data_IF_839482188634
#
_entry.id   IF_839482188634
#
_cell.length_a   1.000
_cell.length_b   1.000
_cell.length_c   1.000
_cell.angle_alpha   90.00
_cell.angle_beta   90.00
_cell.angle_gamma   90.00
#
_symmetry.space_group_name_H-M   'P 1'
#
loop_
_entity.id
_entity.type
_entity.pdbx_description
1 polymer ?
#
# COMPACT_ATOMS: atom_id res chain seq x y z
N UNK A 1 -6.99 -7.56 34.44
CA UNK A 1 -7.10 -7.15 33.06
C UNK A 1 -8.11 -7.45 32.39
N UNK A 2 -8.76 -6.33 31.92
CA UNK A 2 -9.44 -6.10 30.71
C UNK A 2 -10.40 -7.07 29.83
N UNK A 3 -10.88 -8.26 29.98
CA UNK A 3 -11.54 -9.42 29.74
C UNK A 3 -12.69 -9.21 30.22
N UNK A 4 -13.93 -9.82 29.52
CA UNK A 4 -15.52 -9.75 30.22
C UNK A 4 -15.33 -10.99 31.11
N UNK A 5 -14.60 -11.94 31.14
CA UNK A 5 -15.13 -13.39 31.79
C UNK A 5 -13.76 -14.17 32.19
N UNK A 6 -13.43 -14.98 32.36
CA UNK A 6 -12.83 -16.15 33.06
C UNK A 6 -12.25 -17.02 32.08
N UNK A 7 -11.12 -17.10 31.47
CA UNK A 7 -11.33 -18.47 30.05
C UNK A 7 -10.80 -19.89 30.04
N UNK A 8 -11.48 -20.97 29.70
CA UNK A 8 -11.02 -22.27 30.28
C UNK A 8 -9.73 -22.14 29.28
N UNK A 9 -8.35 -22.74 29.78
CA UNK A 9 -7.61 -23.20 28.74
C UNK A 9 -7.54 -24.76 28.55
N UNK A 10 -7.67 -25.39 29.60
CA UNK A 10 -7.74 -27.08 29.78
C UNK A 10 -9.25 -27.27 29.73
N UNK A 11 -9.81 -27.98 29.32
CA UNK A 11 -11.02 -28.47 29.76
C UNK A 11 -10.90 -29.55 30.47
N UNK A 12 -12.41 -29.89 30.64
CA UNK A 12 -12.30 -31.35 31.93
C UNK A 12 -12.09 -32.66 31.30
N UNK A 13 -12.19 -32.66 30.15
CA UNK A 13 -11.84 -34.10 29.12
C UNK A 13 -10.08 -34.20 29.21
N UNK A 14 -9.59 -32.86 29.73
CA UNK A 14 -7.74 -32.54 29.36
C UNK A 14 -7.43 -32.20 28.10
N UNK A 15 -8.50 -31.96 27.32
CA UNK A 15 -8.19 -31.67 25.89
C UNK A 15 -7.87 -29.78 25.90
N UNK A 16 -6.90 -29.33 25.17
CA UNK A 16 -6.50 -27.80 25.16
C UNK A 16 -7.82 -26.70 24.55
N UNK A 17 -8.44 -25.95 24.87
CA UNK A 17 -8.70 -25.12 23.90
C UNK A 17 -7.92 -23.87 23.33
N UNK A 18 -8.20 -23.35 21.90
CA UNK A 18 -7.91 -22.70 21.19
C UNK A 18 -6.82 -21.45 21.50
N UNK A 19 -7.25 -20.95 22.79
CA UNK A 19 -6.51 -19.93 23.71
C UNK A 19 -5.16 -20.33 24.37
N UNK A 20 -4.88 -21.48 24.69
CA UNK A 20 -3.90 -22.45 25.08
C UNK A 20 -2.30 -22.14 23.90
N UNK A 21 -2.56 -22.61 23.18
CA UNK A 21 -1.74 -22.70 21.96
C UNK A 21 -1.59 -21.24 21.57
N UNK A 22 -2.33 -20.31 21.40
CA UNK A 22 -2.17 -19.22 21.51
C UNK A 22 -1.48 -18.03 22.09
N UNK A 23 -1.76 -18.15 23.72
CA UNK A 23 -0.78 -17.97 24.92
C UNK A 23 -0.08 -18.21 24.56
N UNK A 24 0.39 -20.00 23.97
CA UNK A 24 2.17 -20.33 24.44
C UNK A 24 3.12 -20.08 23.11
N UNK A 25 2.16 -19.65 21.96
CA UNK A 25 2.76 -19.00 20.63
C UNK A 25 3.10 -17.55 20.44
N UNK A 26 2.16 -17.06 21.25
CA UNK A 26 2.81 -15.22 21.38
C UNK A 26 3.68 -15.53 22.72
N UNK A 27 3.54 -16.23 23.94
CA UNK A 27 5.35 -16.06 24.56
C UNK A 27 6.25 -16.85 24.04
N UNK A 28 6.04 -17.72 22.95
CA UNK A 28 7.54 -18.01 22.09
C UNK A 28 7.95 -16.79 21.67
N UNK A 29 7.12 -16.07 20.34
CA UNK A 29 7.03 -15.10 20.14
C UNK A 29 8.09 -13.43 20.70
N UNK A 30 7.81 -13.18 21.83
CA UNK A 30 8.21 -12.75 23.15
C UNK A 30 9.61 -12.94 23.15
N UNK A 31 10.22 -13.82 22.90
CA UNK A 31 11.64 -14.00 22.97
C UNK A 31 12.65 -14.10 22.20
N UNK A 32 12.00 -13.29 21.32
CA UNK A 32 12.69 -13.08 19.58
C UNK A 32 12.24 -11.74 19.05
N UNK A 33 11.26 -10.53 19.68
CA UNK A 33 10.82 -10.20 19.07
C UNK A 33 10.98 -8.36 20.02
N UNK A 34 10.87 -7.17 19.83
CA UNK A 34 10.79 -6.54 20.47
C UNK A 34 9.24 -5.68 20.51
N UNK A 35 8.91 -5.90 19.27
CA UNK A 35 7.30 -5.37 18.87
C UNK A 35 6.13 -6.44 18.65
N UNK A 36 5.40 -7.11 19.29
CA UNK A 36 4.32 -7.77 17.58
C UNK A 36 2.89 -7.28 17.19
N UNK A 37 2.98 -7.28 16.12
CA UNK A 37 1.61 -6.53 15.36
C UNK A 37 0.96 -8.44 14.60
N UNK A 38 -0.24 -8.08 15.04
CA UNK A 38 -0.86 -9.65 14.51
C UNK A 38 -1.86 -8.97 13.64
N UNK A 39 -2.20 -9.35 12.26
CA UNK A 39 -3.40 -8.62 11.19
C UNK A 39 -4.39 -10.25 11.59
N UNK A 40 -5.49 -9.99 12.12
CA UNK A 40 -6.39 -10.24 12.09
C UNK A 40 -8.13 -9.79 11.13
N UNK A 41 -8.73 -10.68 11.26
CA UNK A 41 -10.21 -10.24 10.41
C UNK A 41 -10.81 -9.67 11.90
N UNK A 42 -11.92 -8.61 11.56
CA UNK A 42 -12.11 -7.93 12.30
C UNK A 42 -13.60 -8.66 13.47
N UNK A 43 -13.67 -9.90 13.02
CA UNK A 43 -14.17 -10.60 13.36
C UNK A 43 -13.89 -11.23 14.54
N UNK A 44 -12.83 -11.03 14.29
CA UNK A 44 -11.86 -11.89 15.77
C UNK A 44 -11.53 -10.45 16.71
N UNK A 45 -12.22 -8.99 16.56
CA UNK A 45 -12.29 -7.81 17.52
C UNK A 45 -12.33 -8.39 19.39
N UNK A 46 -13.30 -9.71 19.31
CA UNK A 46 -13.56 -9.57 20.74
C UNK A 46 -12.24 -10.86 21.12
N UNK A 47 -11.87 -11.62 20.44
CA UNK A 47 -10.58 -12.25 20.92
C UNK A 47 -9.35 -11.41 21.04
N UNK A 48 -9.05 -9.85 20.81
CA UNK A 48 -8.12 -8.97 20.99
C UNK A 48 -7.72 -9.35 23.18
N UNK A 49 -9.01 -8.58 24.11
CA UNK A 49 -8.66 -8.63 24.95
C UNK A 49 -8.45 -9.81 25.91
N UNK A 50 -8.84 -10.97 25.57
CA UNK A 50 -8.54 -12.36 25.79
C UNK A 50 -7.03 -13.08 25.67
N UNK A 51 -6.11 -12.85 24.93
CA UNK A 51 -5.15 -12.69 24.39
C UNK A 51 -4.08 -11.41 25.18
N UNK A 52 -4.64 -10.65 25.28
CA UNK A 52 -3.96 -9.48 25.79
C UNK A 52 -4.04 -9.63 27.24
N UNK A 53 -5.45 -10.09 27.72
CA UNK A 53 -5.01 -10.70 29.62
C UNK A 53 -4.04 -11.42 29.60
N UNK A 54 -3.69 -12.31 29.11
CA UNK A 54 -2.78 -13.96 29.28
C UNK A 54 -1.86 -13.05 29.34
N UNK A 55 -1.14 -12.70 28.00
CA UNK A 55 0.09 -12.07 27.75
C UNK A 55 0.53 -11.57 29.02
N UNK A 56 -0.50 -10.21 29.25
CA UNK A 56 -0.23 -9.63 31.17
C UNK A 56 0.31 -10.31 31.92
N UNK A 57 -0.28 -11.41 32.48
CA UNK A 57 -0.62 -12.46 33.26
C UNK A 57 0.71 -13.16 33.53
N UNK A 58 1.34 -13.40 32.12
CA UNK A 58 2.66 -14.00 32.11
C UNK A 58 3.72 -12.89 31.99
N UNK A 59 3.28 -11.41 32.53
CA UNK A 59 4.50 -10.48 33.02
C UNK A 59 4.80 -9.94 31.62
N UNK A 60 4.29 -10.29 30.41
CA UNK A 60 4.38 -9.65 28.74
C UNK A 60 3.89 -8.38 29.15
N UNK A 61 4.58 -7.21 28.67
CA UNK A 61 3.78 -5.48 28.68
C UNK A 61 2.77 -5.77 27.42
N UNK A 62 1.67 -4.89 28.16
CA UNK A 62 0.49 -4.56 26.74
C UNK A 62 0.88 -4.05 25.62
N UNK A 63 1.59 -3.07 25.72
CA UNK A 63 2.46 -2.44 24.42
C UNK A 63 3.00 -3.56 23.56
N UNK A 64 3.28 -4.27 23.92
CA UNK A 64 4.53 -4.73 23.12
C UNK A 64 2.92 -6.12 21.89
N UNK A 65 1.80 -6.37 22.89
CA UNK A 65 0.92 -6.50 21.44
C UNK A 65 0.60 -5.55 21.07
N UNK A 66 0.27 -5.90 19.74
CA UNK A 66 -1.16 -4.70 18.65
C UNK A 66 -1.30 -5.74 17.75
N UNK A 67 -2.78 -5.20 17.41
CA UNK A 67 -3.70 -5.84 16.41
C UNK A 67 -4.15 -4.74 15.67
N UNK A 68 -3.77 -4.95 13.90
CA UNK A 68 -4.00 -4.70 13.02
C UNK A 68 -5.91 -5.23 12.35
N UNK A 69 -7.14 -4.76 12.77
CA UNK A 69 -8.05 -5.30 12.13
C UNK A 69 -8.16 -5.17 10.50
N UNK A 70 -8.74 -6.52 10.10
CA UNK A 70 -8.58 -6.23 8.61
C UNK A 70 -10.50 -6.61 8.44
N UNK A 71 -10.78 -5.65 7.78
CA UNK A 71 -12.35 -5.56 7.10
C UNK A 71 -12.91 -7.08 6.12
N UNK A 72 -13.35 -7.52 5.79
CA UNK A 72 -14.12 -8.38 4.73
C UNK A 72 -14.13 -7.93 3.46
N UNK A 73 -13.83 -7.57 2.31
CA UNK A 73 -14.02 -7.72 1.14
C UNK A 73 -15.24 -8.46 0.25
N UNK A 74 -15.92 -7.17 -0.40
CA UNK A 74 -16.93 -7.56 -1.24
C UNK A 74 -16.39 -7.59 -2.71
N UNK A 75 -16.35 -8.50 -3.38
CA UNK A 75 -16.35 -8.60 -4.75
C UNK A 75 -17.38 -8.30 -6.15
N UNK A 76 -17.01 -7.55 -6.71
CA UNK A 76 -18.50 -6.83 -7.35
C UNK A 76 -17.60 -6.98 -9.26
N UNK A 77 -18.50 -7.30 -9.75
CA UNK A 77 -18.14 -7.06 -11.78
C UNK A 77 -19.33 -6.56 -12.26
N UNK A 78 -18.92 -4.95 -12.89
CA UNK A 78 -19.97 -4.07 -12.84
C UNK A 78 -21.05 -4.29 -12.31
N UNK A 79 -20.53 -3.70 -11.02
CA UNK A 79 -21.39 -3.30 -9.78
C UNK A 79 -22.11 -4.56 -9.21
N UNK A 80 -22.44 -5.46 -10.26
CA UNK A 80 -23.09 -6.69 -9.65
C UNK A 80 -22.33 -7.13 -8.51
N UNK A 81 -22.44 -8.32 -7.53
CA UNK A 81 -21.88 -8.67 -6.71
C UNK A 81 -21.41 -10.68 -7.09
N UNK A 82 -20.21 -10.60 -7.17
CA UNK A 82 -19.91 -12.04 -7.80
C UNK A 82 -20.19 -13.29 -6.46
N UNK A 83 -21.11 -13.98 -6.78
CA UNK A 83 -21.62 -14.85 -5.67
C UNK A 83 -20.49 -16.09 -5.47
N UNK A 84 -20.20 -16.51 -4.75
CA UNK A 84 -19.27 -17.50 -4.08
C UNK A 84 -20.51 -18.53 -4.35
N UNK A 85 -20.49 -19.10 -5.34
CA UNK A 85 -21.47 -20.65 -4.87
C UNK A 85 -21.21 -21.94 -4.80
N UNK A 86 -21.42 -22.19 -4.29
CA UNK A 86 -20.96 -23.54 -3.53
C UNK A 86 -21.37 -24.65 -4.16
N UNK A 87 -22.58 -24.07 -5.23
CA UNK A 87 -23.36 -25.52 -6.19
C UNK A 87 -23.54 -25.39 -7.59
N UNK A 88 -22.34 -24.28 -7.87
CA UNK A 88 -21.88 -24.46 -9.55
C UNK A 88 -20.38 -24.76 -9.16
N UNK A 89 -19.89 -25.05 -8.42
CA UNK A 89 -18.49 -24.87 -8.25
C UNK A 89 -16.97 -23.73 -8.55
N UNK A 90 -17.89 -23.22 -8.87
CA UNK A 90 -17.26 -22.07 -9.15
C UNK A 90 -16.85 -21.17 -7.71
N UNK A 91 -15.95 -21.66 -7.28
CA UNK A 91 -15.39 -20.23 -5.84
C UNK A 91 -14.46 -19.16 -6.68
N UNK A 92 -14.64 -17.80 -6.67
CA UNK A 92 -13.80 -17.41 -6.89
C UNK A 92 -12.75 -17.40 -5.86
N UNK A 93 -11.66 -18.13 -5.96
CA UNK A 93 -10.29 -18.43 -5.18
C UNK A 93 -9.46 -17.04 -5.24
N UNK A 94 -8.64 -16.73 -4.67
CA UNK A 94 -7.85 -15.70 -4.33
C UNK A 94 -6.64 -15.73 -5.62
N UNK A 95 -6.58 -16.93 -6.11
CA UNK A 95 -5.54 -16.86 -7.81
C UNK A 95 -6.24 -16.70 -8.71
N UNK A 96 -7.66 -17.17 -9.03
CA UNK A 96 -8.64 -16.92 -10.14
C UNK A 96 -8.73 -15.57 -10.34
N UNK A 97 -8.39 -14.51 -9.06
CA UNK A 97 -9.02 -12.91 -8.74
C UNK A 97 -7.27 -12.26 -9.44
N UNK A 98 -6.07 -13.12 -8.79
CA UNK A 98 -5.14 -12.39 -9.35
C UNK A 98 -4.88 -13.14 -10.88
N UNK A 99 -5.28 -14.22 -11.09
CA UNK A 99 -4.77 -14.73 -12.60
C UNK A 99 -5.87 -13.58 -13.25
N UNK A 100 -7.10 -13.20 -13.43
CA UNK A 100 -7.84 -12.19 -14.20
C UNK A 100 -7.53 -10.99 -14.12
N UNK A 101 -7.29 -10.43 -12.41
CA UNK A 101 -7.00 -8.75 -12.69
C UNK A 101 -5.24 -8.90 -12.30
N UNK A 102 -4.16 -9.45 -12.69
CA UNK A 102 -3.17 -9.04 -11.92
C UNK A 102 -2.78 -8.82 -10.77
N UNK A 103 -1.83 -9.07 -10.67
CA UNK A 103 -0.43 -9.53 -8.97
C UNK A 103 -0.72 -7.94 -8.53
N UNK A 104 -0.65 -7.22 -9.17
CA UNK A 104 -0.78 -5.44 -9.11
C UNK A 104 -1.79 -5.05 -8.82
N UNK A 105 -2.54 -4.93 -9.60
CA UNK A 105 -4.44 -4.51 -9.60
C UNK A 105 -4.70 -5.00 -8.23
N UNK A 106 -4.87 -5.98 -7.68
CA UNK A 106 -4.68 -6.80 -6.69
C UNK A 106 -4.29 -6.73 -5.53
N UNK A 107 -3.01 -6.01 -5.30
CA UNK A 107 -2.45 -5.83 -4.78
C UNK A 107 -2.97 -4.17 -3.97
N UNK A 108 -2.53 -3.30 -5.46
CA UNK A 108 -3.10 -1.71 -5.13
C UNK A 108 -4.16 -1.64 -4.07
N UNK A 109 -5.58 -2.74 -4.67
CA UNK A 109 -6.41 -2.41 -4.44
C UNK A 109 -6.92 -3.12 -2.92
N UNK A 110 -6.21 -3.75 -2.73
CA UNK A 110 -6.56 -4.21 -1.18
C UNK A 110 -5.85 -3.84 -0.44
N UNK A 111 -4.71 -2.89 -0.59
CA UNK A 111 -3.97 -1.55 0.28
C UNK A 111 -4.61 -0.32 0.08
N UNK A 112 -5.86 -0.26 -0.62
CA UNK A 112 -5.79 1.44 -1.06
C UNK A 112 -6.86 1.83 -0.10
N UNK A 113 -7.27 1.39 0.75
CA UNK A 113 -8.36 1.68 1.97
C UNK A 113 -7.58 1.22 3.20
N UNK A 114 -8.47 1.93 4.66
CA UNK A 114 -7.92 1.68 5.58
C UNK A 114 -8.37 -0.41 6.28
N UNK A 115 -7.90 -0.69 6.49
CA UNK A 115 -7.88 -1.85 6.95
C UNK A 115 -9.28 -2.42 7.40
N UNK A 116 -9.63 -1.49 8.75
CA UNK A 116 -10.95 -1.77 9.34
C UNK A 116 -11.73 -1.18 8.80
N UNK A 117 -11.59 -0.80 7.13
CA UNK A 117 -12.93 -0.24 6.67
C UNK A 117 -13.38 -1.42 5.37
N UNK A 118 -14.67 -1.33 5.46
CA UNK A 118 -15.26 -1.90 4.03
C UNK A 118 -14.72 -1.73 2.56
N UNK A 119 -13.94 -2.70 1.84
CA UNK A 119 -13.63 -2.67 0.37
C UNK A 119 -14.69 -3.39 -0.35
N UNK A 120 -15.24 -2.62 -1.32
CA UNK A 120 -15.74 -2.70 -2.31
C UNK A 120 -14.01 -3.02 -3.92
N UNK A 121 -14.26 -4.39 -4.09
CA UNK A 121 -13.14 -4.95 -5.41
C UNK A 121 -14.13 -4.74 -6.40
N UNK A 122 -14.18 -4.28 -7.36
CA UNK A 122 -14.50 -4.88 -8.97
C UNK A 122 -13.37 -4.49 -9.96
N UNK A 123 -13.54 -5.78 -10.25
CA UNK A 123 -12.61 -6.43 -11.10
C UNK A 123 -12.67 -5.87 -12.31
N UNK A 124 -13.77 -5.26 -13.20
CA UNK A 124 -13.94 -4.96 -14.37
C UNK A 124 -13.20 -3.61 -14.17
N UNK A 125 -13.14 -2.92 -13.31
CA UNK A 125 -12.32 -1.57 -12.82
C UNK A 125 -10.76 -1.88 -12.82
N UNK A 126 -10.53 -2.81 -11.84
CA UNK A 126 -9.11 -3.49 -11.64
C UNK A 126 -8.44 -3.95 -13.19
N UNK A 127 -9.45 -4.50 -14.18
CA UNK A 127 -8.70 -4.45 -15.21
C UNK A 127 -8.32 -3.41 -15.94
N UNK A 128 -9.27 -2.47 -16.18
CA UNK A 128 -9.18 -1.67 -17.15
C UNK A 128 -8.16 -0.71 -17.09
N UNK A 129 -8.05 -0.33 -18.34
CA UNK A 129 -6.55 0.58 -18.80
C UNK A 129 -7.45 1.91 -18.80
N UNK A 130 -8.16 2.49 -17.94
CA UNK A 130 -8.62 4.09 -17.88
C UNK A 130 -7.67 4.58 -16.81
N UNK A 131 -7.40 5.74 -16.65
CA UNK A 131 -7.65 7.08 -15.42
C UNK A 131 -8.48 6.50 -13.78
N UNK A 132 -9.54 6.13 -14.42
CA UNK A 132 -10.75 5.42 -12.90
C UNK A 132 -9.64 4.27 -12.11
N UNK A 133 -8.80 3.42 -12.75
CA UNK A 133 -8.16 2.51 -12.05
C UNK A 133 -6.82 3.06 -11.30
N UNK A 134 -7.00 2.92 -10.11
CA UNK A 134 -5.85 3.75 -9.30
C UNK A 134 -4.37 3.11 -9.33
N UNK A 135 -4.19 1.61 -9.50
CA UNK A 135 -3.00 1.70 -10.40
C UNK A 135 -2.25 1.48 -11.29
N UNK A 136 -2.80 1.29 -12.80
CA UNK A 136 -3.04 2.18 -14.03
C UNK A 136 -2.75 3.10 -14.25
N UNK A 137 -3.39 4.37 -13.35
CA UNK A 137 -2.73 6.12 -13.47
C UNK A 137 -1.88 5.89 -12.75
N UNK A 138 -1.44 5.45 -11.27
CA UNK A 138 -0.04 6.00 -11.10
C UNK A 138 1.33 5.39 -12.03
N UNK A 139 1.40 4.14 -12.29
CA UNK A 139 2.16 3.59 -13.25
C UNK A 139 2.24 3.79 -14.59
N UNK A 140 1.31 4.80 -15.20
CA UNK A 140 1.04 5.58 -16.43
C UNK A 140 1.91 6.64 -15.71
N UNK A 141 1.74 7.44 -14.69
CA UNK A 141 2.66 8.61 -14.19
C UNK A 141 4.39 8.33 -13.62
N UNK A 142 4.52 6.83 -13.62
CA UNK A 142 6.29 6.18 -13.59
C UNK A 142 6.89 6.40 -15.14
N UNK A 143 5.28 5.29 -15.77
CA UNK A 143 6.24 5.06 -17.32
C UNK A 143 6.35 7.07 -18.37
N UNK A 144 5.33 7.75 -18.02
CA UNK A 144 5.74 9.27 -18.66
C UNK A 144 6.75 9.80 -18.29
N UNK A 145 6.99 9.78 -16.85
CA UNK A 145 8.36 10.30 -16.59
C UNK A 145 9.74 9.36 -16.82
N UNK A 146 9.48 8.38 -17.28
CA UNK A 146 11.13 7.37 -17.57
C UNK A 146 10.57 7.38 -19.53
N UNK A 147 9.58 7.76 -19.93
CA UNK A 147 9.24 8.36 -21.58
C UNK A 147 10.00 9.39 -21.94
N UNK A 148 10.17 10.62 -20.81
CA UNK A 148 11.30 11.88 -21.19
C UNK A 148 12.26 11.23 -21.46
N UNK A 149 13.24 10.96 -20.60
CA UNK A 149 14.14 10.20 -20.51
C UNK A 149 14.69 9.41 -21.93
N UNK A 150 13.45 8.36 -22.17
CA UNK A 150 13.69 7.57 -23.52
C UNK A 150 13.76 8.70 -24.51
N UNK A 151 13.07 9.95 -24.57
CA UNK A 151 12.81 10.70 -25.87
C UNK A 151 14.19 11.95 -26.15
N UNK A 152 14.99 12.36 -24.64
CA UNK A 152 15.55 12.55 -24.43
C UNK A 152 17.10 12.37 -25.28
N UNK A 153 16.89 10.90 -25.23
CA UNK A 153 18.19 9.69 -25.52
C UNK A 153 19.50 10.08 -24.36
N UNK A 154 18.56 9.97 -23.28
CA UNK A 154 19.34 10.23 -21.66
C UNK A 154 19.01 9.43 -21.00
N UNK A 155 20.33 8.76 -20.23
CA UNK A 155 19.91 7.92 -19.06
C UNK A 155 19.25 8.84 -17.96
N UNK A 156 18.61 8.88 -17.33
CA UNK A 156 17.99 9.40 -15.72
C UNK A 156 19.27 9.79 -14.88
N UNK A 157 19.96 8.52 -14.92
CA UNK A 157 21.16 8.64 -13.62
C UNK A 157 22.43 9.73 -14.59
N UNK A 158 22.38 10.32 -15.85
CA UNK A 158 23.21 11.33 -16.36
C UNK A 158 23.20 12.61 -16.43
N UNK A 159 21.63 12.89 -15.48
CA UNK A 159 21.37 14.22 -15.24
C UNK A 159 22.36 14.71 -13.48
N UNK A 160 23.27 15.09 -13.45
CA UNK A 160 23.80 14.80 -12.12
C UNK A 160 24.60 16.65 -12.42
N UNK A 161 25.34 17.18 -11.40
CA UNK A 161 25.77 18.09 -11.38
C UNK A 161 25.55 18.98 -10.64
N UNK A 162 25.76 20.36 -10.55
CA UNK A 162 25.35 21.93 -9.66
C UNK A 162 23.73 22.19 -11.10
N UNK A 163 22.66 22.08 -10.60
CA UNK A 163 21.78 21.53 -11.20
C UNK A 163 20.83 22.97 -10.23
N UNK A 164 20.95 24.41 -10.95
CA UNK A 164 19.89 26.04 -10.80
C UNK A 164 18.34 25.48 -10.35
N UNK A 165 17.79 25.04 -9.35
CA UNK A 165 16.68 25.30 -9.20
C UNK A 165 16.12 26.89 -8.97
N UNK A 166 16.91 27.88 -9.04
CA UNK A 166 16.04 29.35 -9.08
C UNK A 166 15.61 29.39 -10.66
N UNK A 167 15.34 28.56 -11.39
CA UNK A 167 14.41 28.79 -12.77
C UNK A 167 13.42 27.94 -13.07
N UNK A 168 12.91 27.09 -11.80
CA UNK A 168 11.57 26.41 -11.87
C UNK A 168 10.60 27.47 -11.29
N UNK A 169 9.60 27.37 -12.14
CA UNK A 169 8.12 27.92 -11.93
C UNK A 169 7.64 27.56 -10.75
N UNK A 170 6.04 27.97 -10.10
CA UNK A 170 5.42 27.36 -9.13
C UNK A 170 5.03 26.41 -9.46
N UNK A 171 4.14 25.88 -11.02
CA UNK A 171 4.18 24.27 -11.00
C UNK A 171 4.93 23.86 -10.74
N UNK A 172 6.25 23.89 -11.14
CA UNK A 172 7.57 22.74 -10.77
C UNK A 172 7.84 22.81 -9.58
N UNK A 173 7.58 23.99 -8.94
CA UNK A 173 7.91 23.72 -7.23
C UNK A 173 6.94 23.51 -6.46
N UNK A 174 5.45 23.18 -6.83
CA UNK A 174 4.81 22.50 -6.45
C UNK A 174 4.61 20.53 -6.54
N UNK A 175 5.28 20.26 -8.06
CA UNK A 175 5.87 19.01 -7.58
C UNK A 175 6.92 18.94 -6.86
N UNK A 176 8.05 19.56 -6.70
CA UNK A 176 9.13 19.60 -6.22
C UNK A 176 8.87 19.28 -4.68
N UNK A 177 7.96 19.73 -3.81
CA UNK A 177 7.43 20.35 -2.88
C UNK A 177 6.85 18.46 -2.27
N UNK A 178 5.91 18.67 -3.25
CA UNK A 178 5.16 16.89 -2.96
C UNK A 178 6.11 16.02 -3.22
N UNK A 179 6.99 16.23 -4.01
CA UNK A 179 8.04 14.72 -3.80
C UNK A 179 8.68 14.72 -2.50
N UNK A 180 9.46 15.93 -2.11
CA UNK A 180 10.46 15.95 -0.62
C UNK A 180 9.15 15.56 0.61
N UNK A 181 8.04 15.42 0.59
CA UNK A 181 7.44 15.32 1.46
C UNK A 181 6.76 13.35 1.43
N UNK A 182 7.74 12.93 0.83
CA UNK A 182 7.57 11.32 0.45
C UNK A 182 8.29 10.48 1.75
N UNK A 183 8.91 10.59 2.49
CA UNK A 183 9.91 10.09 2.87
C UNK A 183 8.97 10.25 4.28
N UNK A 184 8.30 11.15 4.98
CA UNK A 184 7.49 12.08 5.91
C UNK A 184 6.20 10.40 5.88
N UNK A 185 5.90 10.82 4.63
CA UNK A 185 4.19 10.07 4.32
C UNK A 185 4.58 8.66 4.25
N UNK A 186 5.65 8.17 4.30
CA UNK A 186 6.02 6.90 4.54
C UNK A 186 6.02 6.35 5.61
N UNK A 187 7.01 7.05 6.40
CA UNK A 187 6.97 6.90 8.00
C UNK A 187 5.72 7.36 8.94
N UNK A 188 4.99 8.09 8.40
CA UNK A 188 3.45 7.86 8.96
C UNK A 188 2.91 6.73 8.53
N UNK A 189 3.12 6.43 7.53
CA UNK A 189 1.69 5.13 7.08
C UNK A 189 2.70 3.98 8.05
N UNK A 190 3.66 3.94 8.00
CA UNK A 190 4.38 2.67 9.43
C UNK A 190 4.19 3.01 10.79
N UNK A 191 4.44 4.23 11.16
CA UNK A 191 4.16 4.22 12.58
C UNK A 191 2.50 4.02 12.77
N UNK A 192 1.71 4.52 11.63
CA UNK A 192 0.25 4.45 12.27
C UNK A 192 -0.15 2.76 11.59
N UNK A 193 0.27 2.02 11.31
CA UNK A 193 0.39 0.47 10.88
C UNK A 193 -0.57 0.39 9.35
N UNK A 194 -0.74 2.05 8.69
CA UNK A 194 -1.37 2.11 7.35
C UNK A 194 -1.09 2.19 6.22
N UNK A 195 -1.18 1.34 5.44
CA UNK A 195 -0.24 1.08 4.02
C UNK A 195 -1.08 2.01 3.27
N UNK A 196 -2.51 2.19 3.34
CA UNK A 196 -3.20 2.77 2.34
C UNK A 196 -2.47 4.49 2.20
N UNK A 197 -2.15 4.98 3.46
CA UNK A 197 -1.95 6.26 3.10
C UNK A 197 -0.44 6.57 2.00
N UNK A 198 0.39 4.91 1.61
CA UNK A 198 1.43 5.60 0.38
C UNK A 198 0.36 5.42 -1.14
N UNK A 199 -0.56 4.65 -0.86
CA UNK A 199 -1.04 4.75 -2.22
C UNK A 199 -2.16 6.08 -2.62
N UNK A 200 -2.68 6.75 -1.69
CA UNK A 200 -3.22 8.18 -1.21
C UNK A 200 -1.89 8.57 -1.66
N UNK A 201 -1.30 9.01 -0.81
CA UNK A 201 0.07 9.90 -1.65
C UNK A 201 0.56 9.56 -2.94
N UNK A 202 0.78 8.26 -3.53
CA UNK A 202 0.95 8.06 -5.27
C UNK A 202 0.00 8.84 -5.45
N UNK A 203 -1.43 8.21 -5.63
CA UNK A 203 -2.69 8.86 -6.46
C UNK A 203 -2.51 10.18 -6.75
N UNK A 204 -1.95 11.09 -5.63
CA UNK A 204 -1.63 12.38 -5.24
C UNK A 204 -0.76 13.09 -6.22
N UNK A 205 0.44 12.47 -6.15
CA UNK A 205 1.68 12.62 -6.92
C UNK A 205 1.39 12.01 -7.97
N UNK A 206 0.45 11.40 -8.71
CA UNK A 206 0.24 10.70 -10.21
C UNK A 206 -0.38 11.83 -10.65
N UNK A 207 -1.51 12.02 -9.50
CA UNK A 207 -2.31 13.60 -10.43
C UNK A 207 -1.44 15.08 -10.73
N UNK A 208 -0.46 15.03 -10.00
CA UNK A 208 0.47 16.29 -10.17
C UNK A 208 1.05 16.29 -11.10
N UNK A 209 2.26 14.89 -11.45
CA UNK A 209 2.79 14.24 -12.66
C UNK A 209 2.30 14.86 -13.69
N UNK A 210 0.85 13.75 -13.77
CA UNK A 210 0.10 14.09 -14.99
C UNK A 210 -0.28 15.76 -15.54
N UNK A 211 -0.67 16.18 -14.50
CA UNK A 211 -0.62 17.74 -14.99
C UNK A 211 0.75 18.54 -15.38
N UNK A 212 1.50 18.56 -14.48
CA UNK A 212 2.67 19.05 -14.69
C UNK A 212 3.73 18.64 -16.45
N UNK A 213 3.43 17.36 -16.85
CA UNK A 213 3.35 16.44 -17.51
C UNK A 213 3.00 17.25 -19.19
N UNK A 214 1.79 17.95 -18.82
CA UNK A 214 1.07 18.35 -20.00
C UNK A 214 1.16 19.94 -20.04
N UNK A 215 1.17 20.18 -19.00
CA UNK A 215 1.36 21.87 -18.64
C UNK A 215 3.00 22.52 -18.88
N UNK A 216 4.11 21.71 -18.65
CA UNK A 216 5.31 22.09 -18.18
C UNK A 216 6.25 21.23 -19.10
N UNK A 217 6.78 22.02 -20.64
CA UNK A 217 7.57 20.90 -21.54
C UNK A 217 8.93 21.18 -20.92
N UNK A 218 9.67 19.72 -20.87
CA UNK A 218 10.73 19.56 -20.20
C UNK A 218 11.90 19.38 -21.41
N UNK A 219 11.68 19.08 -22.88
CA UNK A 219 12.92 19.16 -23.59
C UNK A 219 13.01 20.33 -24.51
N UNK A 220 13.45 20.84 -25.18
CA UNK A 220 13.74 22.02 -25.92
C UNK A 220 13.42 23.30 -25.58
N UNK A 221 13.33 23.81 -24.24
CA UNK A 221 13.68 24.58 -23.14
C UNK A 221 15.08 25.01 -22.99
N UNK A 222 15.52 26.37 -22.80
CA UNK A 222 16.83 26.57 -22.33
C UNK A 222 17.48 25.90 -21.34
N UNK A 223 18.39 25.71 -21.73
CA UNK A 223 19.72 24.90 -21.22
C UNK A 223 19.26 24.50 -19.36
N UNK A 224 19.45 25.83 -19.09
CA UNK A 224 19.23 25.62 -17.44
C UNK A 224 17.85 24.87 -16.77
N UNK A 225 16.71 25.39 -18.00
CA UNK A 225 15.16 25.02 -17.14
C UNK A 225 14.97 23.77 -17.85
N UNK A 226 15.85 23.55 -18.85
CA UNK A 226 15.91 21.98 -19.33
C UNK A 226 16.90 20.67 -18.19
N UNK A 227 17.72 21.04 -17.92
CA UNK A 227 18.62 20.50 -16.93
C UNK A 227 17.44 20.45 -15.61
N UNK A 228 16.93 21.28 -14.84
CA UNK A 228 16.20 21.46 -13.88
C UNK A 228 15.13 20.38 -13.94
N UNK A 229 13.85 20.74 -14.91
CA UNK A 229 13.03 19.93 -15.01
C UNK A 229 13.63 18.01 -15.63
N UNK A 230 14.30 18.21 -15.90
CA UNK A 230 15.14 16.91 -16.02
C UNK A 230 15.65 16.07 -14.73
N UNK A 231 15.72 17.14 -13.75
CA UNK A 231 16.14 16.18 -12.56
C UNK A 231 14.70 16.30 -11.62
N UNK A 232 14.12 16.78 -12.11
CA UNK A 232 12.35 17.08 -11.28
C UNK A 232 11.78 15.83 -11.85
N UNK A 233 11.91 15.75 -13.31
CA UNK A 233 11.31 14.25 -13.42
C UNK A 233 12.01 12.83 -13.05
N UNK A 234 13.22 13.05 -12.85
CA UNK A 234 14.03 11.82 -12.44
C UNK A 234 13.86 11.20 -11.08
N UNK A 235 13.59 12.78 -10.34
CA UNK A 235 13.00 12.63 -8.77
C UNK A 235 11.71 11.86 -8.98
N UNK A 236 10.57 12.42 -9.66
CA UNK A 236 9.03 11.83 -9.60
C UNK A 236 9.06 10.46 -10.16
N UNK A 237 9.69 10.03 -11.51
CA UNK A 237 10.01 8.53 -11.32
C UNK A 237 10.25 7.59 -10.09
N UNK A 238 11.70 7.98 -9.68
CA UNK A 238 12.03 7.36 -8.30
C UNK A 238 11.06 7.20 -7.28
N UNK A 239 10.37 8.20 -6.78
CA UNK A 239 9.78 8.26 -5.77
C UNK A 239 8.69 7.57 -6.30
N UNK A 240 7.63 7.21 -7.19
CA UNK A 240 6.83 6.64 -8.38
C UNK A 240 7.23 4.95 -7.80
N UNK A 241 8.89 5.08 -8.43
CA UNK A 241 9.49 3.62 -7.99
C UNK A 241 9.47 3.00 -6.59
N UNK A 242 9.74 3.88 -6.06
CA UNK A 242 10.35 3.16 -4.32
C UNK A 242 8.38 3.08 -4.30
N UNK A 243 7.52 4.06 -4.14
CA UNK A 243 5.89 3.55 -3.37
C UNK A 243 5.41 2.40 -3.97
N UNK A 244 5.53 2.39 -5.01
CA UNK A 244 5.18 0.99 -5.88
C UNK A 244 5.78 -0.04 -5.44
N UNK A 245 6.97 -0.15 -5.09
CA UNK A 245 7.91 -0.82 -4.68
C UNK A 245 7.18 -1.34 -3.34
N UNK A 246 7.34 -0.38 -2.72
CA UNK A 246 6.95 -0.50 -1.12
C UNK A 246 5.89 -1.44 -1.53
N UNK A 247 4.45 -1.21 -1.92
CA UNK A 247 3.23 -1.64 -1.73
C UNK A 247 3.50 -3.19 -2.50
N UNK A 248 4.49 -3.80 -3.16
CA UNK A 248 5.15 -4.99 -3.92
C UNK A 248 4.41 -4.40 -5.08
N UNK A 249 3.66 -3.65 -5.67
CA UNK A 249 2.91 -3.24 -7.14
C UNK A 249 4.73 -3.00 -8.05
N UNK A 250 4.41 -3.28 -9.68
CA UNK A 250 5.51 -3.19 -10.04
C UNK A 250 5.51 -1.16 -10.60
N UNK A 251 6.90 -1.39 -11.07
CA UNK A 251 7.34 -0.17 -11.87
C UNK A 251 7.23 0.35 -13.12
N UNK A 252 6.41 -0.02 -14.55
CA UNK A 252 6.51 -0.50 -15.99
C UNK A 252 7.26 0.74 -16.62
N UNK A 253 8.25 0.46 -17.22
CA UNK A 253 9.38 1.96 -17.90
C UNK A 253 8.13 2.03 -18.76
N UNK A 254 7.09 1.31 -19.46
CA UNK A 254 5.93 1.11 -19.93
C UNK A 254 5.00 1.14 -20.05
N UNK A 255 3.73 1.32 -20.24
CA UNK A 255 2.17 0.91 -20.52
C UNK A 255 1.88 0.08 -21.56
#
# INVERSE_FOLDING_TARGET
HGDAKDRVLVKSDGEYTYLLPDIAYHRHKFSRADRLINVWGADHHGYIPRVRGALVALGIPAAWFEVSLVQLVKVVRGGDEVKMSKRSGEFVTLRDLFEETGVDAARYWFLMRRGDSHLVFDIELATAHTDENPVYYVQMAHARMTGIFRTAGREPAAVTGPIDLGVLTDQDRELLQRLTAFPEAVARAARDLQPHQVTTYLEELARLVHGWYHGCRVLGEPAAVEHARLLLARAARQVLANGLTLLGVSAPDRM
#
